data_IF_999331928001
#
_entry.id   IF_999331928001
#
_cell.length_a   1.000
_cell.length_b   1.000
_cell.length_c   1.000
_cell.angle_alpha   90.00
_cell.angle_beta   90.00
_cell.angle_gamma   90.00
#
_symmetry.space_group_name_H-M   'P 1'
#
loop_
_entity.id
_entity.type
_entity.pdbx_description
1 polymer ?
#
# COMPACT_ATOMS: atom_id res chain seq x y z
N UNK A 1 23.05 -13.42 -5.95
CA UNK A 1 21.57 -12.19 -6.23
C UNK A 1 21.18 -11.51 -5.13
N UNK A 2 21.53 -11.78 -3.86
CA UNK A 2 20.92 -10.77 -2.70
C UNK A 2 22.35 -9.91 -2.70
N UNK A 3 23.48 -10.02 -2.44
CA UNK A 3 24.58 -9.21 -2.58
C UNK A 3 24.54 -8.22 -3.55
N UNK A 4 24.26 -8.90 -4.79
CA UNK A 4 24.69 -7.95 -6.05
C UNK A 4 23.27 -7.05 -6.42
N UNK A 5 21.97 -7.16 -5.92
CA UNK A 5 20.58 -6.56 -5.35
C UNK A 5 21.06 -5.23 -4.87
N UNK A 6 21.89 -5.11 -3.53
CA UNK A 6 22.76 -4.34 -2.68
C UNK A 6 23.51 -3.23 -3.44
N UNK A 7 24.65 -3.90 -4.28
CA UNK A 7 25.69 -3.38 -4.96
C UNK A 7 24.64 -2.67 -5.87
N UNK A 8 23.64 -3.26 -6.35
CA UNK A 8 23.08 -2.43 -7.62
C UNK A 8 22.77 -1.09 -7.13
N UNK A 9 21.57 -1.63 -5.66
CA UNK A 9 21.28 -0.50 -5.27
C UNK A 9 22.16 0.77 -4.55
N UNK A 10 22.85 0.58 -4.26
CA UNK A 10 24.46 1.48 -3.78
C UNK A 10 24.67 2.45 -4.85
N UNK A 11 24.75 1.45 -6.25
CA UNK A 11 25.06 2.46 -7.59
C UNK A 11 23.96 3.26 -7.49
N UNK A 12 22.82 2.57 -8.24
CA UNK A 12 21.29 3.65 -8.57
C UNK A 12 21.36 4.85 -7.88
N UNK A 13 21.27 4.80 -6.14
CA UNK A 13 21.30 5.82 -5.08
C UNK A 13 22.15 6.77 -5.27
N UNK A 14 23.67 6.45 -5.45
CA UNK A 14 24.41 7.82 -4.97
C UNK A 14 24.56 8.48 -6.80
N UNK A 15 23.93 7.91 -7.58
CA UNK A 15 23.69 8.92 -9.00
C UNK A 15 22.25 9.44 -8.48
N UNK A 16 21.44 8.75 -8.19
CA UNK A 16 19.72 9.56 -8.03
C UNK A 16 20.09 10.42 -7.26
N UNK A 17 20.70 10.92 -5.75
CA UNK A 17 20.48 11.65 -4.96
C UNK A 17 21.27 13.22 -5.47
N UNK A 18 22.15 13.15 -6.37
CA UNK A 18 22.47 14.73 -7.01
C UNK A 18 20.89 14.75 -7.21
N UNK A 19 19.78 14.29 -7.69
CA UNK A 19 18.58 15.10 -8.36
C UNK A 19 17.85 15.26 -7.34
N UNK A 20 17.71 14.83 -6.07
CA UNK A 20 17.25 15.12 -4.84
C UNK A 20 17.75 16.24 -3.69
N UNK A 21 18.62 15.78 -3.95
CA UNK A 21 19.71 17.35 -3.69
C UNK A 21 19.23 18.62 -4.83
N UNK A 22 19.56 18.60 -5.96
CA UNK A 22 19.19 19.87 -7.02
C UNK A 22 17.79 20.26 -6.74
N UNK A 23 16.97 19.58 -6.08
CA UNK A 23 15.21 20.05 -5.23
C UNK A 23 15.56 20.56 -3.99
N UNK A 24 16.60 20.78 -3.23
CA UNK A 24 15.96 20.67 -1.37
C UNK A 24 16.21 22.76 -1.53
N UNK A 25 15.82 22.82 -0.99
CA UNK A 25 15.53 24.68 -0.71
C UNK A 25 16.67 25.11 -0.37
N UNK A 26 17.20 26.08 -0.47
CA UNK A 26 18.54 26.45 0.24
C UNK A 26 18.58 28.15 0.44
N UNK A 27 17.33 28.51 -0.07
CA UNK A 27 17.19 29.77 0.27
C UNK A 27 16.51 30.17 1.86
N UNK A 28 17.50 30.51 2.83
CA UNK A 28 17.02 31.08 3.73
C UNK A 28 15.77 31.82 4.06
N UNK A 29 16.20 32.52 3.04
CA UNK A 29 14.10 33.41 3.32
C UNK A 29 12.71 32.75 2.86
N UNK A 30 13.22 32.00 2.42
CA UNK A 30 11.65 31.01 2.27
C UNK A 30 11.09 30.09 3.48
N UNK A 31 9.79 30.22 3.42
CA UNK A 31 9.34 29.39 4.57
C UNK A 31 9.07 27.97 4.94
N UNK A 32 9.91 27.28 3.12
CA UNK A 32 10.37 25.98 3.34
C UNK A 32 11.72 25.32 3.02
N UNK A 33 12.55 26.69 3.21
CA UNK A 33 14.13 26.38 3.40
C UNK A 33 14.27 25.09 4.27
N UNK A 34 15.54 24.21 4.07
CA UNK A 34 15.61 23.08 4.09
C UNK A 34 14.69 21.90 3.58
N UNK A 35 13.60 22.05 2.79
CA UNK A 35 12.66 20.87 2.24
C UNK A 35 13.08 20.72 0.97
N UNK A 36 12.77 19.49 1.04
CA UNK A 36 12.60 19.14 -0.72
C UNK A 36 11.83 18.64 -1.45
N UNK A 37 11.52 19.31 -2.72
CA UNK A 37 10.95 19.71 -3.29
C UNK A 37 9.90 18.64 -4.03
N UNK A 38 8.88 18.17 -4.06
CA UNK A 38 8.61 16.61 -4.29
C UNK A 38 8.22 16.98 -6.11
N UNK A 39 8.67 16.04 -7.09
CA UNK A 39 8.39 16.53 -8.20
C UNK A 39 6.73 16.99 -8.78
N UNK A 40 6.15 16.06 -8.20
CA UNK A 40 4.51 16.13 -8.72
C UNK A 40 3.57 17.22 -8.24
N UNK A 41 4.43 17.66 -6.93
CA UNK A 41 3.66 18.56 -6.34
C UNK A 41 4.30 19.89 -6.73
N UNK A 42 5.81 20.18 -6.81
CA UNK A 42 5.82 21.22 -6.60
C UNK A 42 6.35 22.12 -5.62
N UNK A 43 5.93 21.30 -4.60
CA UNK A 43 6.47 22.03 -3.12
C UNK A 43 7.47 20.97 -2.39
N UNK A 44 7.77 21.86 -1.27
CA UNK A 44 8.69 21.16 -0.28
C UNK A 44 7.77 19.95 0.67
N UNK A 45 7.95 18.92 0.59
CA UNK A 45 7.53 17.64 1.71
C UNK A 45 8.56 17.47 2.50
N UNK A 46 7.70 16.79 3.63
CA UNK A 46 8.19 16.48 4.87
C UNK A 46 8.72 14.88 4.68
N UNK A 47 7.88 14.35 3.43
CA UNK A 47 8.78 12.88 2.96
C UNK A 47 9.20 12.50 2.54
N UNK A 48 9.69 13.36 0.91
CA UNK A 48 10.20 13.55 -0.19
C UNK A 48 11.57 13.71 0.29
N UNK A 49 12.37 11.97 0.15
CA UNK A 49 14.27 12.31 0.02
C UNK A 49 14.99 12.38 0.80
N UNK A 50 14.30 12.54 2.42
CA UNK A 50 14.93 12.02 3.72
C UNK A 50 15.34 10.87 3.61
N UNK A 51 14.65 10.11 3.53
CA UNK A 51 15.11 8.42 3.70
C UNK A 51 15.83 7.76 2.46
N UNK A 52 16.32 9.18 1.50
CA UNK A 52 17.13 8.50 0.35
C UNK A 52 18.69 9.12 1.01
N UNK A 53 18.25 9.90 1.23
CA UNK A 53 19.87 11.14 1.91
C UNK A 53 20.24 10.06 2.87
N UNK A 54 19.57 9.67 3.64
CA UNK A 54 19.54 8.79 5.41
C UNK A 54 20.65 7.72 5.14
N UNK A 55 20.11 6.71 3.78
CA UNK A 55 20.43 5.74 3.03
C UNK A 55 21.97 5.52 2.67
N UNK A 56 21.88 6.68 1.72
CA UNK A 56 23.41 7.36 1.19
C UNK A 56 24.46 7.56 2.05
N UNK A 57 23.90 8.29 3.43
CA UNK A 57 24.67 8.99 4.31
C UNK A 57 24.95 7.76 5.37
N UNK A 58 24.62 7.04 5.90
CA UNK A 58 24.67 5.51 6.39
C UNK A 58 25.26 4.51 5.48
N UNK A 59 25.59 4.45 4.61
CA UNK A 59 26.02 2.90 3.87
C UNK A 59 26.97 3.31 3.42
N UNK A 60 27.91 2.43 3.97
CA UNK A 60 29.54 2.40 4.12
C UNK A 60 30.03 2.12 2.76
N UNK A 61 29.45 1.55 1.64
CA UNK A 61 29.95 1.65 0.22
C UNK A 61 29.58 2.74 -0.75
N UNK A 62 29.06 3.28 -0.02
CA UNK A 62 28.01 4.57 -0.37
C UNK A 62 29.34 6.07 -0.93
N UNK A 63 29.46 6.29 -1.79
CA UNK A 63 30.04 7.58 -2.14
C UNK A 63 30.04 8.59 -1.23
N UNK A 64 28.63 8.50 -0.41
CA UNK A 64 28.31 9.99 0.57
C UNK A 64 28.57 9.20 1.61
N UNK A 65 28.91 8.39 1.72
CA UNK A 65 29.11 7.57 3.27
C UNK A 65 29.64 8.93 4.36
N UNK A 66 28.76 9.52 5.70
CA UNK A 66 29.65 9.93 6.17
C UNK A 66 30.07 11.74 5.54
N UNK A 67 29.64 11.84 4.22
CA UNK A 67 29.99 13.17 3.74
C UNK A 67 29.61 14.04 4.50
N UNK A 68 30.23 15.36 4.45
CA UNK A 68 30.29 16.64 5.60
C UNK A 68 29.17 17.19 4.54
N UNK A 69 29.22 17.73 3.60
CA UNK A 69 28.27 18.61 2.72
C UNK A 69 26.67 17.80 2.72
N UNK A 70 26.48 16.46 2.78
CA UNK A 70 25.48 15.46 2.60
C UNK A 70 24.84 15.56 4.04
N UNK A 71 25.70 15.71 4.98
CA UNK A 71 25.58 15.93 6.87
C UNK A 71 24.21 17.12 6.74
N UNK A 72 24.88 18.23 6.71
CA UNK A 72 24.45 19.91 6.44
C UNK A 72 23.26 19.42 5.47
N UNK A 73 22.94 19.05 4.64
CA UNK A 73 21.49 19.04 3.83
C UNK A 73 20.85 18.17 4.49
N UNK A 74 20.98 16.99 4.99
CA UNK A 74 20.40 16.11 5.81
C UNK A 74 20.24 16.82 7.06
N UNK A 75 20.74 17.39 7.67
CA UNK A 75 20.15 18.34 9.24
C UNK A 75 19.36 19.55 8.17
N UNK A 76 19.40 20.21 7.37
CA UNK A 76 18.26 21.37 6.87
C UNK A 76 17.16 20.37 6.60
N UNK A 77 17.17 19.56 6.20
CA UNK A 77 16.08 18.38 5.83
C UNK A 77 14.61 18.25 7.16
N UNK A 78 16.20 17.58 8.21
CA UNK A 78 15.25 17.08 9.23
C UNK A 78 14.73 18.24 10.49
N UNK A 79 15.50 19.57 10.04
CA UNK A 79 14.92 20.64 10.85
C UNK A 79 13.40 20.84 10.12
N UNK A 80 13.61 20.92 8.58
CA UNK A 80 12.50 21.05 7.75
C UNK A 80 11.50 20.54 8.45
N UNK A 81 11.59 18.99 8.61
CA UNK A 81 10.57 17.98 9.12
C UNK A 81 9.93 18.39 10.25
N UNK A 82 10.48 18.57 11.45
CA UNK A 82 10.52 19.25 12.51
C UNK A 82 9.76 20.55 12.27
N UNK A 83 9.89 21.69 11.91
CA UNK A 83 9.25 22.76 11.87
C UNK A 83 7.92 22.90 11.71
N UNK A 84 7.89 21.79 10.26
CA UNK A 84 6.67 21.86 9.74
C UNK A 84 5.56 20.81 9.91
N UNK A 85 5.84 20.51 11.45
CA UNK A 85 5.26 19.77 12.21
C UNK A 85 3.70 20.53 13.02
N UNK A 86 2.74 20.24 13.12
CA UNK A 86 1.75 21.98 13.60
C UNK A 86 2.32 21.08 15.52
N UNK A 87 1.42 21.54 15.82
CA UNK A 87 1.76 22.15 17.72
C UNK A 87 1.18 20.90 18.06
N UNK A 88 0.03 20.34 17.42
CA UNK A 88 -0.52 19.17 17.91
C UNK A 88 0.46 17.91 17.95
N UNK A 89 1.25 18.06 16.98
CA UNK A 89 2.22 16.67 16.55
C UNK A 89 2.30 15.88 15.16
N UNK A 90 0.65 16.29 14.59
CA UNK A 90 0.34 15.78 13.09
C UNK A 90 0.98 16.72 11.95
N UNK A 91 1.27 15.91 10.71
CA UNK A 91 1.49 16.70 9.81
C UNK A 91 0.59 16.46 8.58
N UNK A 92 0.81 17.46 7.45
CA UNK A 92 -0.20 17.64 6.37
C UNK A 92 0.07 16.70 4.98
N UNK A 93 -0.82 15.81 4.84
CA UNK A 93 -0.31 15.61 2.94
C UNK A 93 -0.93 17.11 2.01
N UNK A 94 -0.09 17.41 1.71
CA UNK A 94 -0.77 18.55 1.25
C UNK A 94 -1.75 18.54 0.25
N UNK A 95 -1.84 17.46 -0.60
CA UNK A 95 -2.72 17.42 -1.56
C UNK A 95 -4.04 17.35 -0.77
N UNK A 96 -4.85 16.76 -0.25
CA UNK A 96 -5.59 16.46 0.52
C UNK A 96 -6.10 16.43 2.17
N UNK A 97 -5.27 16.05 2.88
CA UNK A 97 -5.56 15.80 4.23
C UNK A 97 -4.52 16.71 5.40
N UNK A 98 -5.07 17.63 6.03
CA UNK A 98 -4.63 18.48 7.27
C UNK A 98 -4.99 17.59 8.63
N UNK A 99 -3.53 18.12 9.24
CA UNK A 99 -4.05 17.75 10.40
C UNK A 99 -3.90 16.33 10.52
N UNK A 100 -3.23 15.52 9.87
CA UNK A 100 -3.89 14.44 9.70
C UNK A 100 -3.09 12.96 10.46
N UNK A 101 -3.59 12.41 11.19
CA UNK A 101 -3.08 11.29 12.09
C UNK A 101 -2.52 9.96 11.12
N UNK A 102 -3.55 9.70 9.92
CA UNK A 102 -2.88 8.58 8.88
C UNK A 102 -1.43 9.04 8.36
N UNK A 103 -1.44 10.52 7.63
CA UNK A 103 -0.55 10.87 7.18
C UNK A 103 0.71 10.55 8.58
N UNK A 104 0.57 11.40 9.26
CA UNK A 104 1.87 11.24 10.52
C UNK A 104 1.90 9.92 11.05
N UNK A 105 0.52 8.50 10.79
CA UNK A 105 1.47 7.42 11.26
C UNK A 105 2.38 7.13 10.04
N UNK A 106 2.39 7.14 8.97
CA UNK A 106 3.31 6.80 7.79
C UNK A 106 4.78 7.70 7.65
N UNK A 107 4.35 8.60 8.97
CA UNK A 107 5.89 9.37 9.05
C UNK A 107 6.75 8.44 9.93
N UNK A 108 5.60 7.99 10.94
CA UNK A 108 6.27 7.26 11.94
C UNK A 108 6.39 5.55 11.18
N UNK A 109 6.43 5.07 10.42
CA UNK A 109 6.86 3.95 9.52
C UNK A 109 7.94 4.06 8.64
N UNK A 110 8.10 5.66 8.27
CA UNK A 110 9.37 6.04 8.00
C UNK A 110 10.78 6.20 8.72
N UNK A 111 10.13 6.43 10.15
CA UNK A 111 11.19 7.49 10.62
C UNK A 111 11.40 6.89 11.96
N UNK A 112 10.68 5.78 12.72
CA UNK A 112 11.20 4.69 13.60
C UNK A 112 12.29 3.70 13.28
N UNK A 113 12.34 3.09 12.23
CA UNK A 113 12.84 2.16 11.77
C UNK A 113 14.49 3.04 11.77
N UNK A 114 14.92 4.06 11.32
CA UNK A 114 16.11 5.20 11.34
C UNK A 114 16.39 5.20 12.89
N UNK A 115 15.36 5.74 13.84
CA UNK A 115 15.81 5.55 14.87
C UNK A 115 16.66 4.43 16.02
N UNK A 116 15.73 3.16 15.12
CA UNK A 116 16.36 1.93 16.28
C UNK A 116 17.74 2.03 15.49
N UNK A 117 17.82 1.92 14.27
CA UNK A 117 18.76 1.71 13.10
C UNK A 117 20.53 2.76 13.75
N UNK A 118 20.39 3.72 14.34
CA UNK A 118 21.15 5.21 14.69
C UNK A 118 21.11 4.24 15.98
N UNK A 119 20.25 4.57 17.01
CA UNK A 119 20.55 3.69 18.46
C UNK A 119 21.37 2.85 18.25
N UNK A 120 21.18 1.75 17.13
CA UNK A 120 21.99 0.38 17.09
C UNK A 120 23.37 0.74 16.91
N UNK A 121 23.43 1.71 16.02
CA UNK A 121 25.04 1.90 15.55
C UNK A 121 25.66 3.05 16.45
N UNK A 122 25.00 2.96 17.96
CA UNK A 122 25.09 3.72 18.83
C UNK A 122 25.78 5.87 18.34
N UNK A 123 25.06 5.90 17.27
CA UNK A 123 25.37 7.13 17.10
C UNK A 123 24.32 8.22 18.08
N UNK A 124 25.39 9.39 18.39
CA UNK A 124 24.36 10.29 19.66
C UNK A 124 24.72 12.12 18.77
N UNK A 125 24.16 11.89 17.49
CA UNK A 125 24.39 13.56 16.69
C UNK A 125 23.05 13.88 16.19
N UNK A 126 23.29 14.86 16.26
CA UNK A 126 22.02 16.02 16.07
C UNK A 126 20.81 15.32 15.30
N UNK A 127 21.06 14.59 14.46
CA UNK A 127 20.40 13.85 13.26
C UNK A 127 19.30 12.74 14.36
N UNK A 128 19.85 11.67 15.27
CA UNK A 128 19.10 10.71 15.99
C UNK A 128 17.84 12.00 16.70
N UNK A 129 18.57 13.37 17.41
CA UNK A 129 17.98 14.13 17.80
C UNK A 129 16.34 14.65 17.60
N UNK A 130 17.44 15.13 16.29
CA UNK A 130 15.64 15.32 15.71
C UNK A 130 14.81 14.46 15.11
N UNK A 131 15.09 13.56 14.88
CA UNK A 131 14.09 12.12 14.40
C UNK A 131 13.40 12.44 15.57
N UNK A 132 13.61 11.67 16.63
CA UNK A 132 13.19 11.68 17.92
C UNK A 132 12.29 12.46 18.36
N UNK A 133 12.64 13.58 18.36
CA UNK A 133 11.56 15.11 18.82
C UNK A 133 10.61 15.08 17.61
N UNK A 134 10.87 15.03 16.71
CA UNK A 134 9.69 14.73 15.80
C UNK A 134 8.60 13.65 15.90
N UNK A 135 9.07 12.09 16.08
CA UNK A 135 8.30 11.03 16.70
C UNK A 135 7.67 11.21 17.96
N UNK A 136 8.72 11.28 19.00
CA UNK A 136 7.95 11.69 20.01
C UNK A 136 6.75 12.82 20.39
N UNK A 137 6.90 13.70 19.27
CA UNK A 137 5.65 14.91 19.28
C UNK A 137 4.59 14.33 18.51
N UNK A 138 5.09 13.28 17.95
CA UNK A 138 3.53 12.98 17.18
C UNK A 138 2.76 11.72 18.13
N UNK A 139 3.19 11.49 19.50
CA UNK A 139 2.55 10.47 20.35
C UNK A 139 1.35 10.91 20.57
N UNK A 140 0.80 12.49 21.50
CA UNK A 140 -0.17 12.57 21.78
C UNK A 140 -0.97 12.67 20.50
N UNK A 141 -1.08 13.09 19.51
CA UNK A 141 -1.90 13.40 17.79
C UNK A 141 -1.90 12.03 17.82
N UNK A 142 -1.30 10.69 17.81
CA UNK A 142 -1.49 9.67 17.17
C UNK A 142 -2.75 9.04 18.62
N UNK A 143 -2.36 8.82 19.95
CA UNK A 143 -3.15 8.93 20.79
C UNK A 143 -5.09 8.96 21.03
N UNK A 144 -4.96 10.59 20.57
CA UNK A 144 -6.51 11.13 20.34
C UNK A 144 -7.08 10.70 19.09
N UNK A 145 -5.86 10.92 17.81
CA UNK A 145 -5.96 10.62 16.45
C UNK A 145 -7.63 9.08 15.82
N UNK A 146 -7.71 9.61 14.58
CA UNK A 146 -8.40 8.60 14.65
C UNK A 146 -7.63 8.58 12.66
N UNK A 147 -8.80 7.97 11.84
CA UNK A 147 -8.63 7.20 10.57
C UNK A 147 -9.62 7.18 9.91
N UNK A 148 -9.95 7.15 8.23
CA UNK A 148 -10.71 7.71 7.33
C UNK A 148 -11.15 6.69 6.55
N UNK A 149 -10.09 5.76 6.50
CA UNK A 149 -10.29 4.52 5.53
C UNK A 149 -9.72 3.37 6.32
N UNK A 150 -10.16 2.01 5.87
CA UNK A 150 -9.50 0.91 6.34
C UNK A 150 -7.88 0.92 6.79
N UNK A 151 -7.26 1.03 5.82
CA UNK A 151 -5.52 0.68 5.78
C UNK A 151 -5.49 1.69 6.93
N UNK A 152 -5.77 2.77 6.83
CA UNK A 152 -5.48 4.04 7.96
C UNK A 152 -5.23 3.38 9.17
N UNK A 153 -6.56 2.44 9.28
CA UNK A 153 -6.95 2.24 10.91
C UNK A 153 -5.43 1.40 11.52
N UNK A 154 -4.78 0.20 10.58
CA UNK A 154 -3.78 -0.79 11.02
C UNK A 154 -2.59 0.19 10.99
N UNK A 155 -2.18 0.85 9.77
CA UNK A 155 -1.09 2.11 10.23
C UNK A 155 -1.11 2.36 10.82
N UNK A 156 -2.11 3.20 11.90
CA UNK A 156 -2.10 4.11 12.98
C UNK A 156 -1.64 2.91 13.81
N UNK A 157 -2.36 1.92 14.07
CA UNK A 157 -2.26 0.87 15.27
C UNK A 157 -1.10 0.73 15.41
N UNK A 158 -0.49 0.25 14.21
CA UNK A 158 1.05 -0.08 14.18
C UNK A 158 2.08 0.62 14.57
N UNK A 159 2.10 2.19 14.27
CA UNK A 159 2.39 3.22 14.03
C UNK A 159 2.19 3.76 15.43
N UNK A 160 1.63 3.34 16.40
CA UNK A 160 1.09 3.52 18.02
C UNK A 160 1.91 2.19 18.33
N UNK A 161 1.80 1.07 18.30
CA UNK A 161 2.80 -0.02 19.14
C UNK A 161 4.24 -0.05 18.42
N UNK A 162 4.85 0.75 17.48
CA UNK A 162 6.32 0.76 17.52
C UNK A 162 6.78 1.60 18.10
N UNK A 163 6.01 2.81 18.34
CA UNK A 163 5.80 4.25 19.15
C UNK A 163 6.22 3.71 20.53
N UNK A 164 5.00 2.97 21.37
CA UNK A 164 5.33 2.14 22.63
C UNK A 164 6.18 1.27 22.54
N UNK A 165 6.92 0.42 21.92
CA UNK A 165 8.43 0.04 22.22
C UNK A 165 9.07 0.82 22.03
N UNK A 166 9.49 2.02 20.76
CA UNK A 166 10.50 3.12 20.54
C UNK A 166 10.81 3.32 22.13
N UNK A 167 9.66 3.75 22.57
CA UNK A 167 9.71 5.20 23.90
C UNK A 167 9.35 4.34 24.83
N UNK A 168 9.06 3.19 25.08
CA UNK A 168 8.82 2.60 26.32
C UNK A 168 7.07 3.32 26.90
N UNK A 169 6.67 3.16 25.79
CA UNK A 169 5.08 4.06 26.10
C UNK A 169 3.89 3.10 26.12
N UNK A 170 3.73 2.06 27.55
CA UNK A 170 2.66 1.60 27.53
C UNK A 170 0.75 1.81 27.47
N UNK A 171 0.53 3.18 26.99
CA UNK A 171 -0.71 3.52 26.27
C UNK A 171 -0.13 3.82 24.92
N UNK A 172 0.45 3.57 24.55
CA UNK A 172 0.34 3.48 23.17
C UNK A 172 0.12 1.97 23.09
N UNK A 173 0.93 1.04 23.27
CA UNK A 173 0.27 -0.26 23.45
C UNK A 173 -0.72 -0.73 23.73
N UNK A 174 -1.44 0.13 24.29
CA UNK A 174 -2.87 -0.14 24.76
C UNK A 174 -4.03 0.17 23.64
N UNK A 175 -3.57 1.51 23.12
CA UNK A 175 -4.59 1.65 22.20
C UNK A 175 -4.65 1.12 20.92
N UNK A 176 -3.11 0.44 20.71
CA UNK A 176 -3.00 -0.51 19.10
C UNK A 176 -3.86 -1.92 19.76
N UNK A 177 -3.91 -2.30 20.92
CA UNK A 177 -4.70 -2.98 21.31
C UNK A 177 -6.25 -2.92 21.38
N UNK A 178 -6.71 -1.46 21.69
CA UNK A 178 -8.14 -1.61 21.27
C UNK A 178 -8.33 -1.50 19.81
N UNK A 179 -7.76 -1.45 19.14
CA UNK A 179 -7.45 -1.28 17.40
C UNK A 179 -8.46 -2.53 16.99
N UNK A 180 -7.27 -3.35 17.64
CA UNK A 180 -7.07 -4.80 17.35
C UNK A 180 -8.44 -5.89 17.60
N UNK A 181 -9.07 -5.20 18.89
CA UNK A 181 -10.85 -5.68 19.39
C UNK A 181 -11.51 -5.21 18.47
N UNK A 182 -11.90 -4.24 17.51
CA UNK A 182 -12.62 -4.15 15.92
C UNK A 182 -12.81 -5.29 15.51
N UNK A 183 -11.38 -6.01 15.05
CA UNK A 183 -11.82 -7.26 14.39
C UNK A 183 -10.84 -7.00 13.21
N UNK A 184 -10.06 -7.96 12.47
CA UNK A 184 -9.35 -7.68 11.22
C UNK A 184 -9.70 -8.07 9.69
N UNK A 185 -10.21 -6.97 9.30
CA UNK A 185 -10.74 -7.25 7.78
C UNK A 185 -10.08 -7.80 7.07
N UNK A 186 -9.60 -8.92 7.14
CA UNK A 186 -8.69 -9.64 5.82
C UNK A 186 -9.29 -11.09 6.14
N UNK A 187 -9.99 -11.51 5.18
CA UNK A 187 -10.46 -12.70 4.69
C UNK A 187 -9.57 -13.54 4.41
N UNK A 188 -10.48 -14.82 4.41
CA UNK A 188 -9.64 -16.15 3.91
C UNK A 188 -8.59 -16.00 3.10
N UNK A 189 -9.16 -15.47 1.56
CA UNK A 189 -8.18 -15.13 0.64
C UNK A 189 -6.74 -14.50 0.88
N UNK A 190 -6.89 -13.30 1.84
CA UNK A 190 -5.61 -12.62 2.27
C UNK A 190 -6.00 -11.32 1.82
N UNK A 191 -7.47 -10.64 1.13
CA UNK A 191 -7.78 -9.55 0.73
C UNK A 191 -7.67 -8.95 2.37
N UNK A 192 -7.48 -7.70 2.33
CA UNK A 192 -7.96 -6.33 3.32
C UNK A 192 -9.34 -5.91 2.44
N UNK A 193 -10.22 -5.50 3.52
CA UNK A 193 -11.34 -4.77 2.80
C UNK A 193 -11.43 -3.72 1.40
N UNK A 194 -10.17 -3.28 1.30
CA UNK A 194 -10.11 -2.33 -0.13
C UNK A 194 -9.40 -3.09 -1.29
N UNK A 195 -9.85 -4.23 -0.99
CA UNK A 195 -9.18 -5.00 -2.21
C UNK A 195 -8.23 -4.73 -3.43
N UNK A 196 -7.23 -3.64 -2.85
CA UNK A 196 -6.04 -3.51 -3.62
C UNK A 196 -4.79 -4.15 -3.43
N UNK A 197 -4.57 -5.06 -4.39
CA UNK A 197 -3.22 -6.44 -4.59
C UNK A 197 -2.25 -5.20 -4.44
N UNK A 198 -2.24 -4.38 -5.28
CA UNK A 198 -0.45 -3.67 -5.46
C UNK A 198 -0.38 -2.54 -4.64
N UNK A 199 -1.22 -1.87 -3.66
CA UNK A 199 -0.62 -0.41 -2.76
C UNK A 199 -1.68 -0.85 -1.49
N UNK A 200 -2.76 -0.83 -1.04
CA UNK A 200 -2.97 -1.15 -0.15
C UNK A 200 -2.77 -2.78 1.09
N UNK A 201 -3.25 -3.73 0.49
CA UNK A 201 -2.79 -4.71 0.55
C UNK A 201 -1.32 -5.21 1.41
N UNK A 202 -0.32 -5.03 0.45
CA UNK A 202 0.84 -4.17 1.50
C UNK A 202 0.92 -3.70 2.56
N UNK A 203 0.19 -2.83 2.04
CA UNK A 203 0.58 -1.63 3.54
C UNK A 203 -0.36 -2.43 5.12
N UNK A 204 -1.55 -3.00 4.86
CA UNK A 204 -1.70 -3.75 6.05
C UNK A 204 -1.11 -4.37 6.41
N UNK A 205 -0.62 -5.42 5.33
CA UNK A 205 0.41 -6.56 5.67
C UNK A 205 1.79 -6.61 6.52
N UNK A 206 2.06 -4.84 5.83
CA UNK A 206 3.39 -4.20 6.72
C UNK A 206 2.35 -4.13 8.39
N UNK A 207 1.56 -3.62 8.53
CA UNK A 207 0.90 -3.59 9.49
C UNK A 207 0.93 -4.42 10.59
N UNK A 208 0.41 -5.06 10.20
CA UNK A 208 0.36 -7.18 10.96
C UNK A 208 1.64 -7.52 11.17
N UNK A 209 2.52 -7.57 10.28
CA UNK A 209 4.08 -7.60 10.80
C UNK A 209 4.62 -6.96 11.76
N UNK A 210 4.40 -5.78 11.57
CA UNK A 210 4.82 -4.76 12.56
C UNK A 210 4.05 -4.84 14.11
N UNK A 211 2.39 -5.10 14.14
CA UNK A 211 2.44 -5.40 15.26
C UNK A 211 2.44 -6.61 16.01
N UNK A 212 2.72 -7.64 14.77
CA UNK A 212 3.07 -8.56 15.51
C UNK A 212 4.40 -8.52 16.45
N UNK A 213 5.27 -7.85 15.75
CA UNK A 213 6.67 -7.35 16.67
C UNK A 213 6.60 -6.90 17.91
N UNK A 214 5.89 -5.64 17.41
CA UNK A 214 5.67 -4.67 18.55
C UNK A 214 5.02 -4.96 19.74
N UNK A 215 4.19 -5.83 19.84
CA UNK A 215 3.37 -6.34 20.57
C UNK A 215 3.62 -7.58 20.80
N UNK A 216 4.66 -8.55 20.55
CA UNK A 216 4.66 -9.70 21.03
C UNK A 216 3.64 -10.88 20.62
N UNK A 217 2.94 -10.69 19.45
CA UNK A 217 1.88 -11.54 18.85
C UNK A 217 1.48 -11.82 17.64
N UNK A 218 2.92 -12.98 18.02
CA UNK A 218 3.04 -13.57 16.38
C UNK A 218 1.94 -13.81 15.65
N UNK A 219 0.77 -14.72 16.08
CA UNK A 219 -0.59 -14.79 15.14
C UNK A 219 -0.75 -13.67 14.10
N UNK A 220 0.24 -12.47 14.74
CA UNK A 220 -1.02 -11.39 13.80
C UNK A 220 0.02 -11.62 12.19
N UNK A 221 1.40 -12.22 11.70
CA UNK A 221 2.04 -12.59 10.65
C UNK A 221 1.03 -13.51 10.39
N UNK A 222 0.54 -14.33 10.69
CA UNK A 222 -0.92 -15.51 9.99
C UNK A 222 -1.16 -14.14 8.67
N UNK A 223 -1.90 -12.93 9.31
CA UNK A 223 -2.38 -12.26 7.90
C UNK A 223 -1.31 -11.45 7.12
N UNK A 224 -0.13 -11.25 7.79
CA UNK A 224 0.95 -11.34 6.13
C UNK A 224 1.80 -12.23 5.76
N UNK A 225 1.27 -13.23 5.80
CA UNK A 225 1.67 -14.51 5.05
C UNK A 225 0.38 -14.86 4.22
N UNK A 226 -1.33 -14.42 4.30
CA UNK A 226 -1.90 -14.29 3.54
C UNK A 226 -1.88 -13.31 2.43
N UNK A 227 -1.13 -12.23 3.20
CA UNK A 227 -1.11 -11.24 2.15
C UNK A 227 -0.18 -11.85 0.99
N UNK A 228 0.73 -12.35 1.52
CA UNK A 228 1.83 -12.89 0.87
C UNK A 228 1.77 -13.86 -0.72
N UNK A 229 1.05 -15.21 0.31
CA UNK A 229 0.74 -16.33 -0.30
C UNK A 229 -0.43 -15.93 -1.98
N UNK A 230 -1.18 -14.63 -1.33
CA UNK A 230 -1.89 -14.18 -2.56
C UNK A 230 -1.08 -13.88 -3.52
N UNK A 231 -0.66 -13.07 -3.04
CA UNK A 231 0.47 -12.00 -4.21
C UNK A 231 1.28 -12.49 -5.11
N UNK A 232 1.45 -13.74 -4.60
CA UNK A 232 2.16 -14.78 -5.54
C UNK A 232 1.63 -15.14 -6.69
N UNK A 233 -0.07 -15.59 -6.91
CA UNK A 233 -0.59 -15.54 -7.52
C UNK A 233 -1.21 -14.79 -8.74
N UNK A 234 -0.91 -13.53 -8.34
CA UNK A 234 -0.92 -12.48 -8.98
C UNK A 234 0.38 -11.71 -9.48
N UNK A 235 1.30 -11.87 -9.02
CA UNK A 235 2.64 -11.22 -9.25
C UNK A 235 2.80 -12.12 -10.71
N UNK A 236 2.96 -11.20 -11.67
CA UNK A 236 3.39 -10.97 -13.05
C UNK A 236 5.34 -11.35 -13.18
N UNK A 237 5.83 -12.15 -14.61
CA UNK A 237 6.92 -12.09 -14.64
C UNK A 237 7.65 -11.20 -14.60
N UNK A 238 7.43 -9.88 -15.30
CA UNK A 238 7.89 -8.34 -14.96
C UNK A 238 7.59 -7.72 -13.85
N UNK A 239 6.85 -8.21 -12.85
CA UNK A 239 7.34 -8.05 -11.48
C UNK A 239 6.02 -6.67 -11.22
N UNK A 240 5.19 -7.04 -12.30
CA UNK A 240 3.59 -5.93 -12.00
C UNK A 240 2.83 -7.09 -11.57
N UNK A 241 1.89 -5.98 -10.84
CA UNK A 241 0.65 -6.89 -10.22
C UNK A 241 -0.70 -5.91 -10.88
N UNK A 242 -1.37 -6.30 -11.45
CA UNK A 242 -2.73 -5.65 -11.96
C UNK A 242 -4.31 -5.87 -10.89
N UNK A 243 -4.56 -4.62 -10.67
CA UNK A 243 -5.63 -4.33 -9.58
C UNK A 243 -7.00 -4.08 -9.70
N UNK A 244 -6.80 -4.93 -10.71
CA UNK A 244 -8.37 -5.00 -11.19
C UNK A 244 -9.90 -5.10 -10.33
N UNK A 245 -9.53 -5.77 -9.38
CA UNK A 245 -10.78 -5.72 -7.90
C UNK A 245 -10.91 -4.61 -6.86
N UNK A 246 -9.90 -3.70 -6.98
CA UNK A 246 -9.62 -2.59 -6.22
C UNK A 246 -10.71 -2.06 -6.02
N UNK A 247 -10.93 -1.79 -4.80
CA UNK A 247 -12.52 -0.75 -4.28
C UNK A 247 -11.78 0.68 -4.24
N UNK A 248 -10.40 1.23 -4.83
CA UNK A 248 -10.00 2.34 -4.83
C UNK A 248 -9.33 2.91 -6.14
N UNK A 249 -8.67 3.96 -5.69
CA UNK A 249 -8.31 4.73 -7.03
C UNK A 249 -7.03 4.08 -8.20
N UNK A 250 -6.54 3.22 -7.21
CA UNK A 250 -6.00 2.18 -8.23
C UNK A 250 -7.04 1.08 -9.06
N UNK A 251 -7.79 1.14 -8.91
CA UNK A 251 -8.48 -0.38 -9.46
C UNK A 251 -8.23 -0.13 -11.02
N UNK A 252 -8.20 -1.29 -11.50
CA UNK A 252 -7.71 -1.56 -13.31
C UNK A 252 -6.01 -0.60 -13.65
N UNK A 253 -5.13 -0.51 -12.49
CA UNK A 253 -4.23 -0.06 -12.71
C UNK A 253 -3.13 -1.07 -12.54
N UNK A 254 -2.20 -1.39 -14.28
CA UNK A 254 -1.21 -2.94 -13.97
C UNK A 254 0.07 -1.58 -12.91
N UNK A 255 0.65 -1.93 -12.08
CA UNK A 255 1.50 -1.55 -11.38
C UNK A 255 3.05 -2.52 -11.27
N UNK A 256 4.25 -1.68 -11.30
CA UNK A 256 5.20 -2.46 -10.57
C UNK A 256 5.16 -2.98 -9.37
N UNK A 257 4.97 -3.66 -8.69
CA UNK A 257 5.05 -3.90 -7.46
C UNK A 257 6.72 -3.24 -6.69
N UNK A 258 6.44 -2.58 -5.55
CA UNK A 258 7.01 -1.79 -5.08
C UNK A 258 8.09 -2.22 -3.95
N UNK A 259 8.52 -1.27 -3.23
CA UNK A 259 9.93 -1.61 -1.92
C UNK A 259 8.59 -2.30 -0.65
N UNK A 260 7.50 -2.14 -0.82
CA UNK A 260 6.16 -2.54 0.75
C UNK A 260 6.27 -4.25 0.32
N UNK A 261 6.23 -4.16 -0.91
CA UNK A 261 6.04 -5.86 -1.38
C UNK A 261 7.57 -6.37 -1.26
N UNK A 262 8.24 -5.94 -1.87
CA UNK A 262 10.07 -6.73 -1.22
C UNK A 262 10.15 -6.65 -0.16
N UNK A 263 10.03 -5.45 0.83
CA UNK A 263 10.57 -5.65 2.30
C UNK A 263 9.75 -6.87 2.77
N UNK A 264 8.38 -7.33 2.11
CA UNK A 264 7.61 -8.38 2.89
C UNK A 264 8.15 -9.23 2.66
N UNK A 265 8.45 -10.14 1.41
CA UNK A 265 8.92 -10.93 0.98
C UNK A 265 10.21 -11.54 1.49
N UNK A 266 10.93 -10.25 1.35
CA UNK A 266 12.40 -10.78 1.24
C UNK A 266 12.18 -11.12 3.08
N UNK A 267 11.49 -9.91 3.97
CA UNK A 267 11.47 -10.14 5.36
C UNK A 267 10.97 -11.54 6.04
N UNK A 268 10.52 -12.05 5.56
CA UNK A 268 8.90 -13.37 5.44
C UNK A 268 9.77 -14.54 4.87
N UNK A 269 10.61 -13.84 3.90
CA UNK A 269 11.43 -15.32 2.86
C UNK A 269 12.61 -15.64 3.97
N UNK A 270 12.75 -14.60 4.68
CA UNK A 270 14.28 -15.39 5.58
C UNK A 270 13.96 -16.20 6.35
N UNK A 271 12.97 -14.94 7.54
CA UNK A 271 12.66 -15.29 8.86
C UNK A 271 11.79 -17.06 8.64
N UNK A 272 11.44 -17.51 7.67
CA UNK A 272 10.33 -18.85 7.59
C UNK A 272 11.29 -19.65 6.68
N UNK A 273 12.59 -19.32 6.07
CA UNK A 273 12.75 -19.79 5.32
C UNK A 273 12.32 -20.22 3.50
N UNK A 274 11.35 -19.57 3.25
CA UNK A 274 10.27 -19.89 2.48
C UNK A 274 11.36 -19.48 1.04
N UNK A 275 11.41 -20.15 0.48
CA UNK A 275 12.28 -20.23 -0.88
C UNK A 275 11.02 -19.29 -2.17
N UNK A 276 9.93 -19.51 -2.14
CA UNK A 276 8.91 -18.88 -3.14
C UNK A 276 8.62 -17.92 -2.23
N UNK A 277 8.91 -17.42 -1.77
CA UNK A 277 9.28 -15.75 -1.01
C UNK A 277 10.18 -15.11 -1.43
N UNK A 278 11.05 -15.76 -1.11
CA UNK A 278 12.53 -14.98 -1.63
C UNK A 278 12.82 -14.93 -3.66
N UNK A 279 12.31 -15.74 -4.03
CA UNK A 279 12.02 -16.22 -5.76
C UNK A 279 10.85 -14.73 -6.36
N UNK A 280 9.78 -14.46 -5.30
CA UNK A 280 8.66 -13.25 -5.25
C UNK A 280 9.72 -11.90 -5.14
N UNK A 281 10.53 -11.68 -4.22
CA UNK A 281 11.12 -10.76 -3.92
C UNK A 281 12.61 -10.37 -4.87
N UNK A 282 13.04 -11.43 -6.07
CA UNK A 282 13.62 -11.06 -6.71
C UNK A 282 13.33 -11.24 -8.06
N UNK A 283 11.88 -11.49 -8.28
CA UNK A 283 11.18 -10.92 -9.18
C UNK A 283 10.91 -9.52 -9.19
N UNK A 284 10.36 -8.96 -7.94
CA UNK A 284 10.13 -7.48 -7.74
C UNK A 284 11.24 -6.48 -7.93
N UNK A 285 12.24 -6.83 -7.32
CA UNK A 285 13.41 -6.23 -7.28
C UNK A 285 13.70 -5.95 -9.01
N UNK A 286 13.99 -7.07 -9.75
CA UNK A 286 14.72 -7.22 -11.16
C UNK A 286 13.40 -6.79 -11.95
N UNK A 287 12.29 -6.54 -12.00
CA UNK A 287 11.18 -6.05 -12.53
C UNK A 287 11.06 -4.29 -12.60
N UNK A 288 11.90 -4.34 -11.43
CA UNK A 288 12.28 -2.52 -10.66
C UNK A 288 13.47 -2.11 -11.24
N UNK A 289 14.57 -3.12 -12.08
CA UNK A 289 15.63 -2.58 -12.00
C UNK A 289 15.88 -1.23 -12.43
N UNK A 290 15.08 -0.64 -13.72
CA UNK A 290 14.74 0.55 -14.62
C UNK A 290 14.61 1.77 -13.23
N UNK A 291 13.88 1.00 -13.12
CA UNK A 291 13.15 2.22 -11.55
C UNK A 291 14.22 2.33 -10.04
N UNK A 292 15.04 1.69 -10.43
CA UNK A 292 16.24 2.12 -9.39
C UNK A 292 16.65 3.60 -9.18
N UNK A 293 17.20 3.96 -7.56
CA UNK A 293 17.21 5.37 -7.60
C UNK A 293 16.19 6.47 -8.33
N UNK A 294 14.86 5.99 -8.89
CA UNK A 294 13.94 6.53 -9.58
C UNK A 294 12.34 5.92 -9.23
N UNK A 295 12.10 5.95 -7.84
CA UNK A 295 11.01 5.42 -6.73
C UNK A 295 11.03 4.40 -6.64
N UNK A 296 11.90 3.32 -7.21
CA UNK A 296 12.19 1.68 -6.19
C UNK A 296 13.86 2.10 -5.52
N UNK A 297 13.39 2.28 -4.02
CA UNK A 297 14.83 2.62 -3.67
C UNK A 297 15.30 1.66 -1.95
N UNK A 298 15.32 0.27 -2.57
CA UNK A 298 15.25 -0.48 -1.02
C UNK A 298 16.92 -0.41 -0.13
N UNK A 299 17.42 0.99 -0.24
CA UNK A 299 18.67 1.06 0.10
C UNK A 299 18.47 0.88 1.70
N UNK A 300 17.50 1.62 2.20
CA UNK A 300 17.60 1.80 3.73
C UNK A 300 16.90 0.02 4.13
N UNK A 301 16.70 -0.92 3.48
CA UNK A 301 16.00 -1.70 4.05
C UNK A 301 17.27 -2.78 4.23
N UNK A 302 18.54 -2.62 3.30
CA UNK A 302 19.72 -3.67 3.70
C UNK A 302 20.79 -2.96 4.86
N UNK A 303 20.44 -1.47 5.27
CA UNK A 303 20.95 -0.82 6.63
C UNK A 303 20.07 -1.67 7.72
N UNK A 304 18.75 -1.86 7.67
CA UNK A 304 18.34 -2.15 8.83
C UNK A 304 18.48 -3.93 9.45
N UNK A 305 18.16 -4.56 8.09
CA UNK A 305 18.46 -5.79 8.08
C UNK A 305 19.88 -6.39 7.20
N UNK A 306 20.63 -6.36 8.20
CA UNK A 306 21.90 -6.99 7.42
C UNK A 306 21.75 -8.25 6.60
N UNK A 307 20.66 -9.37 7.15
CA UNK A 307 20.96 -10.95 6.77
C UNK A 307 20.29 -10.55 5.40
N UNK A 308 19.22 -9.61 4.91
CA UNK A 308 19.05 -9.41 3.76
C UNK A 308 19.94 -9.32 2.26
N UNK A 309 21.20 -9.01 3.31
CA UNK A 309 22.45 -9.45 2.28
C UNK A 309 22.81 -10.57 1.68
N UNK A 310 23.28 -11.18 3.37
CA UNK A 310 23.78 -12.37 3.76
C UNK A 310 23.20 -13.35 3.89
N UNK A 311 21.71 -13.68 3.64
CA UNK A 311 20.89 -14.57 2.93
C UNK A 311 21.43 -15.55 1.84
N UNK A 312 21.72 -17.05 2.05
CA UNK A 312 22.03 -18.00 0.88
C UNK A 312 20.75 -18.72 0.97
N UNK A 313 19.54 -18.46 1.03
CA UNK A 313 18.38 -19.94 0.80
C UNK A 313 18.20 -19.75 -1.00
N UNK A 314 17.66 -21.25 -0.97
CA UNK A 314 16.98 -21.61 -2.07
C UNK A 314 15.78 -21.23 -2.48
N UNK A 315 15.69 -20.75 -3.95
CA UNK A 315 14.79 -20.29 -4.56
C UNK A 315 13.99 -21.11 -5.15
N UNK A 316 12.15 -20.65 -4.62
CA UNK A 316 11.49 -22.32 -4.99
C UNK A 316 10.74 -21.28 -6.25
N UNK A 317 10.79 -21.58 -7.31
CA UNK A 317 9.67 -21.12 -8.94
C UNK A 317 8.14 -21.17 -8.53
N UNK A 318 7.40 -19.61 -8.36
CA UNK A 318 6.11 -19.39 -8.37
C UNK A 318 5.33 -20.54 -9.37
N UNK A 319 3.91 -20.28 -8.61
CA UNK A 319 3.72 -21.21 -9.51
C UNK A 319 2.45 -20.58 -10.45
N UNK A 320 2.87 -20.63 -12.00
CA UNK A 320 3.09 -20.23 -12.93
C UNK A 320 1.79 -20.93 -13.80
N UNK A 321 1.63 -21.85 -13.21
CA UNK A 321 0.55 -22.89 -14.06
C UNK A 321 -0.92 -23.39 -13.16
N UNK A 322 -2.15 -22.93 -13.22
CA UNK A 322 -2.87 -23.32 -12.50
C UNK A 322 -4.61 -22.64 -11.71
N UNK A 323 -5.49 -22.99 -11.37
CA UNK A 323 -6.45 -22.29 -11.12
C UNK A 323 -6.75 -22.69 -9.52
N UNK A 324 -6.57 -21.04 -9.28
CA UNK A 324 -7.01 -20.35 -8.09
C UNK A 324 -8.20 -19.70 -7.69
N UNK A 325 -9.18 -20.02 -6.93
CA UNK A 325 -10.80 -19.96 -7.02
C UNK A 325 -10.00 -19.64 -5.28
N UNK A 326 -10.69 -18.00 -5.51
CA UNK A 326 -11.01 -17.08 -4.09
C UNK A 326 -12.34 -16.89 -3.86
N UNK A 327 -12.87 -17.91 -2.97
CA UNK A 327 -14.03 -17.92 -3.11
C UNK A 327 -15.00 -16.57 -2.08
N UNK A 328 -14.23 -16.35 -1.06
CA UNK A 328 -14.95 -15.07 -0.11
C UNK A 328 -14.96 -13.83 -0.73
N UNK A 329 -13.93 -13.60 -1.87
CA UNK A 329 -13.30 -12.57 -2.63
C UNK A 329 -14.31 -12.38 -3.84
N UNK A 330 -14.76 -13.35 -4.58
CA UNK A 330 -15.68 -13.76 -5.71
C UNK A 330 -14.42 -14.04 -7.12
N UNK A 331 -13.64 -14.25 -6.47
CA UNK A 331 -12.65 -14.17 -7.78
C UNK A 331 -12.14 -16.03 -8.38
N UNK A 332 -11.64 -15.53 -9.47
CA UNK A 332 -11.14 -16.77 -10.39
C UNK A 332 -9.83 -16.45 -10.63
N UNK A 333 -8.68 -16.62 -11.01
CA UNK A 333 -7.51 -16.82 -11.53
C UNK A 333 -7.31 -17.82 -11.86
N UNK A 334 -6.71 -18.04 -13.40
CA UNK A 334 -6.10 -18.93 -13.72
C UNK A 334 -4.73 -18.52 -14.63
N UNK A 335 -4.26 -19.08 -14.38
CA UNK A 335 -2.48 -18.80 -15.06
C UNK A 335 -1.77 -20.22 -15.59
N UNK A 336 -1.45 -19.39 -16.62
CA UNK A 336 -0.82 -20.29 -18.27
C UNK A 336 0.51 -19.82 -18.43
N UNK A 337 1.47 -19.93 -17.42
CA UNK A 337 2.76 -19.68 -17.41
C UNK A 337 2.55 -18.01 -18.02
N UNK A 338 2.47 -17.95 -19.40
CA UNK A 338 2.74 -16.45 -19.65
C UNK A 338 1.91 -15.23 -19.78
N UNK A 339 0.37 -16.05 -19.48
CA UNK A 339 -0.67 -15.62 -19.63
C UNK A 339 -1.35 -15.82 -18.20
N UNK A 340 -2.29 -14.57 -18.08
CA UNK A 340 -2.95 -15.19 -16.55
C UNK A 340 -4.73 -14.28 -17.06
N UNK A 341 -5.81 -14.99 -16.64
CA UNK A 341 -7.22 -14.61 -16.59
C UNK A 341 -7.74 -14.46 -15.57
N UNK A 342 -8.44 -13.47 -15.24
CA UNK A 342 -9.35 -13.33 -13.80
C UNK A 342 -10.23 -12.71 -14.26
N UNK A 343 -11.53 -13.26 -13.66
CA UNK A 343 -12.84 -13.29 -13.85
C UNK A 343 -13.16 -12.95 -12.04
N UNK A 344 -14.15 -11.92 -12.01
CA UNK A 344 -14.55 -11.26 -10.77
C UNK A 344 -15.75 -10.78 -10.89
N UNK A 345 -16.29 -11.33 -9.29
CA UNK A 345 -17.62 -10.94 -9.36
C UNK A 345 -18.04 -9.56 -8.74
N UNK A 346 -19.48 -9.02 -9.13
CA UNK A 346 -19.64 -7.54 -8.36
C UNK A 346 -18.97 -6.72 -9.38
N UNK A 347 -18.25 -7.30 -10.56
CA UNK A 347 -17.21 -6.15 -11.44
C UNK A 347 -18.17 -6.47 -12.92
N UNK A 348 -18.13 -5.13 -13.41
CA UNK A 348 -18.39 -4.57 -14.46
C UNK A 348 -17.72 -4.86 -15.73
N UNK A 349 -16.22 -4.64 -15.10
CA UNK A 349 -15.38 -5.30 -15.60
C UNK A 349 -15.01 -7.13 -15.31
N UNK A 350 -15.88 -8.01 -15.53
CA UNK A 350 -16.17 -8.89 -15.00
C UNK A 350 -14.96 -9.98 -15.57
N UNK A 351 -14.22 -9.94 -16.70
CA UNK A 351 -12.95 -10.51 -17.19
C UNK A 351 -11.78 -9.80 -17.63
N UNK A 352 -10.64 -10.09 -16.62
CA UNK A 352 -9.32 -9.49 -17.52
C UNK A 352 -8.37 -10.56 -18.28
N UNK A 353 -7.96 -10.31 -18.80
CA UNK A 353 -6.59 -10.75 -19.63
C UNK A 353 -5.21 -10.61 -19.66
N UNK A 354 -4.40 -10.76 -18.93
CA UNK A 354 -2.64 -10.39 -18.59
C UNK A 354 -2.47 -11.22 -19.97
N UNK A 355 -1.53 -10.89 -20.90
CA UNK A 355 -1.02 -10.96 -22.07
C UNK A 355 0.70 -10.61 -22.41
N UNK A 356 1.58 -11.19 -21.36
CA UNK A 356 2.64 -10.07 -20.87
C UNK A 356 2.47 -8.89 -21.05
N UNK A 357 2.63 -7.62 -21.63
CA UNK A 357 2.40 -6.58 -21.60
C UNK A 357 1.39 -5.99 -21.72
N UNK A 358 0.16 -6.39 -22.05
CA UNK A 358 -0.88 -6.08 -22.63
C UNK A 358 -2.26 -6.67 -21.92
N UNK A 359 -2.95 -5.50 -20.87
CA UNK A 359 -3.76 -6.14 -20.47
C UNK A 359 -5.37 -5.89 -21.31
N UNK A 360 -6.31 -6.98 -21.66
CA UNK A 360 -7.56 -6.99 -21.97
C UNK A 360 -8.37 -6.97 -21.34
N UNK A 361 -9.70 -5.78 -21.23
CA UNK A 361 -10.68 -6.11 -20.43
C UNK A 361 -12.37 -6.18 -21.10
N UNK A 362 -12.80 -7.09 -20.11
CA UNK A 362 -14.35 -7.17 -21.02
C UNK A 362 -15.59 -6.65 -20.17
N UNK A 363 -15.95 -5.88 -21.10
CA UNK A 363 -17.43 -5.37 -20.24
C UNK A 363 -18.47 -6.13 -21.39
N UNK A 364 -19.54 -6.82 -20.81
CA UNK A 364 -20.78 -6.93 -22.10
C UNK A 364 -21.97 -5.97 -21.06
N UNK A 365 -22.33 -5.36 -22.05
CA UNK A 365 -23.58 -4.29 -22.34
C UNK A 365 -25.29 -5.26 -22.44
N UNK A 366 -26.00 -5.45 -21.68
CA UNK A 366 -27.40 -5.48 -21.84
C UNK A 366 -28.14 -4.51 -22.08
N UNK A 367 -29.06 -4.78 -23.23
CA UNK A 367 -30.13 -3.85 -24.08
C UNK A 367 -31.25 -3.79 -23.27
N UNK A 368 -31.56 -4.89 -22.12
CA UNK A 368 -32.51 -5.07 -21.27
C UNK A 368 -33.00 -3.38 -20.72
N UNK A 369 -34.14 -3.26 -20.72
CA UNK A 369 -34.65 -1.79 -20.35
C UNK A 369 -33.43 -0.89 -19.80
N UNK A 370 -31.99 -0.50 -20.65
CA UNK A 370 -31.09 -0.07 -20.23
C UNK A 370 -30.38 -0.12 -18.88
N UNK A 371 -30.86 -1.29 -18.18
CA UNK A 371 -29.97 -1.62 -16.57
C UNK A 371 -28.31 -1.75 -17.20
N UNK A 372 -27.97 -1.85 -18.04
CA UNK A 372 -26.62 -1.32 -18.35
C UNK A 372 -25.54 -2.53 -18.27
N UNK A 373 -24.23 -2.50 -17.81
CA UNK A 373 -23.79 -3.74 -17.82
C UNK A 373 -23.90 -5.33 -17.24
N UNK A 374 -23.69 -6.10 -17.62
CA UNK A 374 -23.36 -7.38 -16.98
C UNK A 374 -22.51 -7.02 -15.77
N UNK A 375 -23.16 -7.32 -14.72
CA UNK A 375 -22.46 -7.07 -13.20
C UNK A 375 -22.97 -8.58 -12.67
N UNK A 376 -21.97 -9.50 -12.43
CA UNK A 376 -22.26 -11.37 -12.40
C UNK A 376 -22.21 -11.32 -11.01
N UNK A 377 -23.23 -11.45 -10.09
CA UNK A 377 -23.78 -11.42 -8.59
C UNK A 377 -23.72 -12.71 -7.74
N UNK A 378 -23.41 -14.08 -8.63
CA UNK A 378 -23.03 -15.37 -8.42
C UNK A 378 -21.85 -15.69 -9.01
N UNK A 379 -21.08 -16.42 -8.70
CA UNK A 379 -19.84 -17.44 -9.02
C UNK A 379 -20.01 -18.47 -8.24
N UNK A 380 -20.37 -19.63 -9.21
CA UNK A 380 -20.39 -21.05 -8.81
C UNK A 380 -19.03 -21.55 -9.38
N UNK A 381 -18.45 -22.34 -8.81
CA UNK A 381 -17.95 -23.77 -9.32
C UNK A 381 -17.80 -24.56 -9.65
N UNK A 382 -18.18 -25.45 -10.67
CA UNK A 382 -18.75 -26.66 -11.69
C UNK A 382 -17.48 -27.49 -11.75
N UNK A 383 -17.48 -28.81 -12.36
CA UNK A 383 -16.52 -29.92 -12.52
C UNK A 383 -15.16 -29.21 -13.09
N UNK A 384 -15.73 -28.40 -14.34
CA UNK A 384 -14.55 -28.52 -14.84
C UNK A 384 -14.37 -26.87 -15.49
N UNK A 385 -15.59 -26.03 -14.88
CA UNK A 385 -16.05 -24.61 -15.38
C UNK A 385 -16.01 -23.66 -14.42
N UNK A 386 -16.30 -22.57 -14.82
CA UNK A 386 -17.13 -21.75 -13.67
C UNK A 386 -18.16 -20.96 -14.54
N UNK A 387 -18.95 -20.89 -13.67
CA UNK A 387 -20.53 -19.80 -14.16
C UNK A 387 -20.74 -18.38 -13.15
N UNK A 388 -20.72 -17.77 -14.17
CA UNK A 388 -20.92 -16.12 -13.52
C UNK A 388 -22.15 -15.66 -14.22
N UNK A 389 -22.88 -15.43 -12.79
CA UNK A 389 -24.50 -15.05 -13.51
C UNK A 389 -24.51 -14.03 -12.97
N UNK A 390 -26.11 -13.01 -13.80
CA UNK A 390 -26.82 -12.01 -13.54
C UNK A 390 -28.04 -12.45 -13.81
N UNK A 391 -29.53 -11.86 -12.28
CA UNK A 391 -30.59 -11.78 -12.94
C UNK A 391 -30.55 -10.35 -12.88
N UNK A 392 -31.46 -9.75 -13.82
CA UNK A 392 -32.15 -8.64 -13.73
C UNK A 392 -33.67 -8.97 -14.07
N UNK A 393 -34.68 -7.96 -13.23
CA UNK A 393 -35.65 -8.06 -12.84
C UNK A 393 -36.20 -6.44 -12.96
N UNK A 394 -36.91 -5.85 -14.13
CA UNK A 394 -37.12 -5.12 -14.48
C UNK A 394 -38.65 -5.05 -14.99
N UNK A 395 -39.45 -3.73 -15.39
CA UNK A 395 -40.52 -3.18 -15.75
C UNK A 395 -41.08 -2.08 -16.18
N UNK A 396 -42.14 -1.93 -16.18
CA UNK A 396 -42.89 -0.58 -16.38
C UNK A 396 -43.58 -0.28 -15.16
N UNK A 397 -43.72 1.30 -15.13
CA UNK A 397 -44.33 1.96 -13.93
C UNK A 397 -45.60 2.58 -14.42
N UNK A 398 -46.69 2.45 -13.15
CA UNK A 398 -48.15 2.90 -13.88
C UNK A 398 -48.01 4.12 -13.28
N UNK A 399 -49.44 4.78 -13.42
CA UNK A 399 -49.57 6.04 -13.69
C UNK A 399 -49.74 6.01 -11.79
N UNK A 400 -49.61 7.13 -11.24
CA UNK A 400 -49.85 7.95 -9.62
C UNK A 400 -51.13 7.57 -9.18
N UNK A 401 -51.12 7.41 -7.93
CA UNK A 401 -52.91 7.22 -7.40
C UNK A 401 -53.39 8.18 -7.87
N UNK A 402 -54.08 8.62 -7.88
CA UNK A 402 -55.45 9.37 -8.08
C UNK A 402 -55.39 10.97 -7.70
N UNK A 403 -55.14 10.62 -6.49
CA UNK A 403 -55.26 11.54 -5.09
C UNK A 403 -53.64 12.06 -5.03
N UNK A 404 -52.47 12.02 -5.85
CA UNK A 404 -51.52 12.62 -6.39
C UNK A 404 -51.08 12.95 -8.05
N UNK A 405 -52.36 12.66 -8.35
CA UNK A 405 -52.09 13.26 -9.83
C UNK A 405 -52.71 15.33 -10.00
N UNK A 406 -51.51 15.46 -10.63
CA UNK A 406 -51.72 16.98 -10.76
C UNK A 406 -51.19 17.77 -9.58
N UNK A 407 -50.72 17.11 -8.52
CA UNK A 407 -50.26 17.76 -7.77
C UNK A 407 -49.09 19.02 -7.57
N UNK A 408 -47.70 17.75 -8.37
CA UNK A 408 -46.37 17.83 -8.91
C UNK A 408 -46.46 17.98 -10.37
N UNK A 409 -45.42 18.27 -11.15
CA UNK A 409 -45.96 18.31 -12.55
C UNK A 409 -45.20 18.04 -13.15
N UNK A 410 -43.39 18.77 -12.56
CA UNK A 410 -42.17 18.80 -12.66
C UNK A 410 -41.53 17.24 -12.60
N UNK A 411 -41.33 16.77 -13.56
CA UNK A 411 -41.00 15.00 -13.24
C UNK A 411 -39.87 14.89 -12.58
N UNK A 412 -39.11 15.52 -12.18
CA UNK A 412 -37.90 15.18 -11.07
C UNK A 412 -38.54 15.40 -10.10
N UNK A 413 -39.45 15.93 -9.67
CA UNK A 413 -40.07 16.30 -8.36
C UNK A 413 -41.26 15.21 -7.88
N UNK A 414 -41.79 14.74 -9.04
CA UNK A 414 -42.98 13.61 -8.75
C UNK A 414 -42.22 12.96 -7.71
N UNK A 415 -43.25 12.28 -6.64
CA UNK A 415 -43.17 11.03 -5.77
C UNK A 415 -43.34 9.44 -6.76
N UNK A 416 -42.26 9.23 -7.38
CA UNK A 416 -42.49 8.27 -8.80
C UNK A 416 -42.22 6.89 -7.57
N UNK A 417 -42.34 6.76 -6.15
CA UNK A 417 -41.86 5.64 -5.46
C UNK A 417 -43.47 5.33 -5.28
N UNK A 418 -44.16 6.22 -5.43
CA UNK A 418 -45.77 5.62 -5.17
C UNK A 418 -46.51 4.89 -6.61
N UNK A 419 -45.53 4.77 -7.45
CA UNK A 419 -45.87 4.26 -8.86
C UNK A 419 -45.94 2.44 -8.72
N UNK A 420 -47.30 1.80 -9.13
CA UNK A 420 -47.08 0.60 -8.78
C UNK A 420 -46.30 0.09 -10.18
N UNK A 421 -45.31 -1.12 -9.65
CA UNK A 421 -44.76 -1.86 -11.20
C UNK A 421 -45.51 -2.60 -11.53
N UNK A 422 -45.92 -2.84 -13.26
CA UNK A 422 -46.59 -3.85 -13.78
C UNK A 422 -45.80 -4.09 -15.17
N UNK A 423 -45.91 -5.76 -15.46
CA UNK A 423 -45.03 -5.83 -16.58
C UNK A 423 -44.17 -6.31 -16.29
N UNK A 424 -43.52 -6.50 -15.53
CA UNK A 424 -42.23 -7.13 -14.52
C UNK A 424 -42.07 -8.62 -15.42
N UNK A 425 -40.52 -8.29 -15.55
CA UNK A 425 -39.29 -9.07 -16.30
C UNK A 425 -38.36 -9.25 -15.68
N UNK A 426 -38.01 -10.62 -15.89
CA UNK A 426 -36.55 -11.38 -15.10
C UNK A 426 -35.76 -12.13 -16.43
N UNK A 427 -34.42 -11.66 -16.77
CA UNK A 427 -33.62 -12.11 -17.29
C UNK A 427 -32.75 -12.67 -16.95
#
# INVERSE_FOLDING_TARGET
MSLEQYIRTVQAMDESIIRVLARQVEDPDRSDYGGIEKPNLGLADSEYGINDLLSVYFCPDSRFYLNKILRERLIKALEFLVRNQHEDGTVDLYETNFYSPPDTSFRVWLYAPWVEYLRRINTEGDMLFLLEHFLKKTIPALKSGGFHTPNHRWVQASALARLGSLFKDEECKLIAQEYLKEGIDCNSDGLFYERSLGVYNPICGIAMLWLAEDLGRPELMDYTRKVLDLATYFLEPDGTILNTFSLRQDRGIRMPADTRYYYLFKKMGIMEKNGLYLQASDIIFNGNSNRLGKGFNPLHLFLFYPEFKEENIERMPLPRSGVFYLKDSGIVRINSGRSSLTFTKDSDEFLTIVLDDVDIRFRYLTSFFGKGPFVGSLLEKEEESYTLRQSIKWGYVDLLPEEERGKEIAWDKMNHSLRRWIKLQEI
#
